data_IF_179237122846
#
_entry.id   IF_179237122846
#
_cell.length_a   1.000
_cell.length_b   1.000
_cell.length_c   1.000
_cell.angle_alpha   90.00
_cell.angle_beta   90.00
_cell.angle_gamma   90.00
#
_symmetry.space_group_name_H-M   'P 1'
#
loop_
_entity.id
_entity.type
_entity.pdbx_description
1 polymer ?
#
# COMPACT_ATOMS: atom_id res chain seq x y z
N UNK A 1 8.45 13.02 -3.98
CA UNK A 1 9.86 12.54 -4.59
C UNK A 1 9.43 11.44 -5.89
N UNK A 2 8.35 10.69 -5.83
CA UNK A 2 7.96 9.62 -6.58
C UNK A 2 7.86 10.51 -7.91
N UNK A 3 6.38 11.55 -7.80
CA UNK A 3 5.94 12.77 -8.61
C UNK A 3 7.48 12.87 -9.09
N UNK A 4 8.13 13.81 -8.74
CA UNK A 4 9.51 14.24 -9.60
C UNK A 4 10.36 13.73 -10.31
N UNK A 5 10.85 12.44 -9.51
CA UNK A 5 11.57 11.82 -10.47
C UNK A 5 10.62 10.40 -11.57
N UNK A 6 9.06 10.65 -11.50
CA UNK A 6 8.81 9.99 -12.85
C UNK A 6 8.58 11.17 -13.91
N UNK A 7 8.20 12.56 -13.35
CA UNK A 7 8.60 13.66 -14.34
C UNK A 7 9.89 13.71 -15.02
N UNK A 8 11.21 13.59 -14.48
CA UNK A 8 12.27 13.15 -14.52
C UNK A 8 12.66 12.87 -15.95
N UNK A 9 12.10 10.96 -15.57
CA UNK A 9 12.71 9.78 -15.97
C UNK A 9 11.74 10.48 -17.82
N UNK A 10 10.36 10.98 -17.43
CA UNK A 10 9.76 10.92 -18.42
C UNK A 10 10.43 12.00 -19.60
N UNK A 11 10.97 12.97 -18.69
CA UNK A 11 11.56 14.35 -19.55
C UNK A 11 12.80 13.59 -20.91
N UNK A 12 13.91 12.64 -19.86
CA UNK A 12 14.74 12.26 -20.47
C UNK A 12 14.37 11.32 -21.08
N UNK A 13 14.16 10.02 -20.82
CA UNK A 13 13.54 8.90 -21.76
C UNK A 13 12.25 8.38 -22.28
N UNK A 14 11.43 9.48 -22.19
CA UNK A 14 10.17 9.50 -22.87
C UNK A 14 9.33 8.44 -21.91
N UNK A 15 8.07 7.84 -22.63
CA UNK A 15 7.65 6.77 -21.96
C UNK A 15 8.37 5.28 -22.19
N UNK A 16 9.41 5.32 -21.88
CA UNK A 16 10.50 4.47 -21.62
C UNK A 16 10.03 3.88 -20.48
N UNK A 17 10.27 4.76 -19.66
CA UNK A 17 9.96 4.24 -17.74
C UNK A 17 9.37 4.93 -17.42
N UNK A 18 8.52 4.22 -16.46
CA UNK A 18 7.53 4.74 -15.54
C UNK A 18 7.93 4.68 -13.86
N UNK A 19 7.51 5.69 -12.84
CA UNK A 19 7.93 5.25 -11.83
C UNK A 19 6.55 5.82 -11.03
N UNK A 20 5.92 4.92 -10.45
CA UNK A 20 4.61 4.95 -9.50
C UNK A 20 5.02 4.34 -8.22
N UNK A 21 4.06 4.90 -7.34
CA UNK A 21 4.21 4.46 -5.99
C UNK A 21 3.19 3.10 -5.49
N UNK A 22 3.23 2.45 -4.53
CA UNK A 22 2.71 1.46 -3.92
C UNK A 22 2.95 2.26 -2.32
N UNK A 23 1.11 1.57 -2.10
CA UNK A 23 1.36 2.73 -0.26
C UNK A 23 0.54 1.84 0.16
N UNK A 24 0.76 0.61 1.09
CA UNK A 24 0.51 -0.04 1.63
C UNK A 24 -0.60 0.38 2.83
N UNK A 25 -1.24 0.06 3.41
CA UNK A 25 -1.54 0.29 4.79
C UNK A 25 -1.33 -1.30 5.61
N UNK A 26 -1.89 -1.48 6.73
CA UNK A 26 -1.23 -2.42 7.53
C UNK A 26 -1.52 -4.19 7.04
N UNK A 27 -0.55 -4.77 6.54
CA UNK A 27 -0.91 -5.82 6.76
C UNK A 27 -0.55 -6.82 7.43
N UNK A 28 -0.96 -8.10 8.04
CA UNK A 28 -0.12 -9.26 8.89
C UNK A 28 0.75 -10.23 8.08
N UNK A 29 2.03 -9.72 8.19
CA UNK A 29 3.07 -10.96 7.96
C UNK A 29 3.80 -11.23 8.87
N UNK A 30 4.99 -12.18 8.72
CA UNK A 30 6.05 -12.79 9.44
C UNK A 30 6.20 -11.82 10.28
N UNK A 31 6.82 -10.56 9.92
CA UNK A 31 8.06 -9.53 10.18
C UNK A 31 7.39 -8.99 11.03
N UNK A 32 5.67 -8.39 11.54
CA UNK A 32 5.19 -7.70 12.55
C UNK A 32 3.87 -8.34 13.24
N UNK A 33 4.48 -9.45 12.87
CA UNK A 33 2.91 -10.78 13.84
C UNK A 33 2.90 -10.33 15.24
N UNK A 34 4.16 -10.19 15.47
CA UNK A 34 4.30 -10.26 17.54
C UNK A 34 4.42 -9.13 17.83
N UNK A 35 4.06 -7.90 17.06
CA UNK A 35 3.65 -6.62 17.56
C UNK A 35 2.39 -6.22 17.32
N UNK A 36 1.25 -6.54 16.42
CA UNK A 36 0.01 -6.66 16.40
C UNK A 36 -0.79 -7.53 16.80
N UNK A 37 -0.30 -8.94 16.78
CA UNK A 37 -0.98 -10.54 17.45
C UNK A 37 -0.59 -11.05 18.77
N UNK A 38 -1.07 -11.13 19.94
CA UNK A 38 -0.84 -12.74 20.66
C UNK A 38 -0.57 -13.98 19.57
N UNK A 39 -0.16 -14.67 20.39
CA UNK A 39 0.32 -16.42 20.22
C UNK A 39 -1.29 -16.65 20.14
N UNK A 40 -2.10 -16.18 20.99
CA UNK A 40 -3.39 -17.00 21.19
C UNK A 40 -4.01 -16.45 20.19
N UNK A 41 -3.72 -15.65 18.98
CA UNK A 41 -4.27 -15.04 17.77
C UNK A 41 -4.95 -14.02 17.93
N UNK A 42 -5.58 -13.29 19.29
CA UNK A 42 -5.82 -12.09 19.95
C UNK A 42 -4.57 -10.81 19.47
N UNK A 43 -5.12 -9.47 19.51
CA UNK A 43 -4.84 -8.53 18.70
C UNK A 43 -4.20 -8.21 19.95
N UNK A 44 -2.83 -7.47 20.12
CA UNK A 44 -2.03 -6.41 20.77
C UNK A 44 -2.53 -4.63 20.50
N UNK A 45 -2.31 -4.39 21.69
CA UNK A 45 -3.12 -2.93 21.63
C UNK A 45 -2.35 -1.82 20.73
N UNK A 46 -1.43 -2.45 20.49
CA UNK A 46 -0.79 -1.81 18.52
C UNK A 46 -1.87 -2.38 17.53
N UNK A 47 -2.31 -3.97 17.70
CA UNK A 47 -3.02 -4.02 16.70
C UNK A 47 -4.05 -3.74 16.28
N UNK A 48 -5.22 -3.56 18.11
CA UNK A 48 -6.62 -2.76 17.97
C UNK A 48 -6.18 -1.11 17.90
N UNK A 49 -5.56 -0.80 17.99
CA UNK A 49 -5.67 0.55 17.30
C UNK A 49 -5.15 0.78 16.31
N UNK A 50 -4.72 -0.37 15.37
CA UNK A 50 -4.08 0.15 13.84
C UNK A 50 -5.68 -0.41 13.21
N UNK A 51 -6.33 -1.74 14.12
CA UNK A 51 -7.64 -1.96 13.37
C UNK A 51 -9.19 -1.01 13.95
N UNK A 52 -9.01 -0.38 15.24
CA UNK A 52 -9.60 0.54 15.16
C UNK A 52 -9.61 1.91 13.96
N UNK A 53 -8.55 2.38 13.34
CA UNK A 53 -8.01 3.15 12.38
C UNK A 53 -7.99 2.73 11.27
N UNK A 54 -8.30 1.39 10.96
CA UNK A 54 -8.94 1.20 9.45
C UNK A 54 -10.22 0.51 9.22
N UNK A 55 -11.25 1.60 8.49
CA UNK A 55 -12.60 1.21 7.95
C UNK A 55 -12.79 0.05 7.70
N UNK A 56 -11.91 -1.03 6.84
CA UNK A 56 -12.40 -2.08 6.99
C UNK A 56 -11.73 -2.94 8.43
N UNK A 57 -11.78 -2.63 9.51
CA UNK A 57 -11.24 -3.15 10.68
C UNK A 57 -10.72 -4.78 10.33
N UNK A 58 -9.96 -5.00 9.72
CA UNK A 58 -9.27 -6.17 9.77
C UNK A 58 -7.65 -5.77 8.88
N UNK A 59 -6.75 -6.76 9.46
CA UNK A 59 -5.52 -6.34 8.61
C UNK A 59 -5.43 -6.73 6.98
N UNK A 60 -4.15 -5.94 6.45
CA UNK A 60 -4.62 -6.82 5.20
C UNK A 60 -3.81 -7.75 5.01
N UNK A 61 -4.21 -8.81 3.78
CA UNK A 61 -3.47 -10.15 3.67
C UNK A 61 -2.44 -9.67 2.75
N UNK A 62 -1.15 -10.14 2.60
CA UNK A 62 -0.36 -9.41 1.38
C UNK A 62 -0.35 -9.72 0.12
N UNK A 63 -1.29 -10.85 -0.01
CA UNK A 63 -1.61 -11.29 -1.57
C UNK A 63 -2.86 -10.43 -1.93
N UNK A 64 -3.26 -9.52 -1.12
CA UNK A 64 -4.06 -8.41 -1.96
C UNK A 64 -3.30 -7.04 -2.04
N UNK A 65 -2.05 -6.97 -2.04
CA UNK A 65 -1.27 -5.93 -2.82
C UNK A 65 -0.53 -6.51 -4.30
N UNK A 66 -0.73 -7.43 -4.73
CA UNK A 66 -0.46 -8.27 -5.46
C UNK A 66 -1.14 -7.86 -6.58
N UNK A 67 -2.36 -7.28 -6.76
CA UNK A 67 -2.92 -7.11 -7.91
C UNK A 67 -2.36 -5.84 -8.54
N UNK A 68 -2.49 -4.81 -7.65
CA UNK A 68 -2.12 -3.42 -7.68
C UNK A 68 -0.57 -3.22 -8.74
N UNK A 69 0.34 -4.28 -7.79
CA UNK A 69 1.81 -4.29 -7.87
C UNK A 69 1.78 -4.78 -9.35
N UNK A 70 0.72 -6.41 -9.49
CA UNK A 70 1.34 -6.35 -11.23
C UNK A 70 0.89 -5.66 -12.27
N UNK A 71 -0.59 -4.58 -12.10
CA UNK A 71 -0.88 -4.02 -12.93
C UNK A 71 -0.03 -2.95 -12.73
N UNK A 72 0.33 -2.20 -11.95
CA UNK A 72 1.40 -0.97 -12.56
C UNK A 72 2.80 -1.83 -13.50
N UNK A 73 3.09 -2.88 -12.78
CA UNK A 73 4.25 -3.79 -13.92
C UNK A 73 3.60 -4.14 -15.26
N UNK A 74 2.83 -3.98 -15.41
CA UNK A 74 2.09 -4.24 -16.90
C UNK A 74 1.64 -3.10 -17.83
N UNK A 75 1.51 -3.95 -18.99
CA UNK A 75 1.20 -2.79 -20.50
C UNK A 75 0.15 -2.54 -20.06
N UNK A 76 -0.80 -3.31 -19.43
CA UNK A 76 -2.41 -2.21 -19.21
C UNK A 76 -2.21 -0.74 -18.17
N UNK A 77 -0.94 -0.77 -17.74
CA UNK A 77 -1.08 1.21 -16.96
C UNK A 77 0.09 1.37 -17.85
N UNK A 78 0.22 1.52 -19.15
CA UNK A 78 1.23 2.09 -19.99
C UNK A 78 1.58 3.23 -19.65
N UNK A 79 0.03 4.18 -19.41
CA UNK A 79 0.08 6.03 -19.61
C UNK A 79 0.06 6.62 -17.62
N UNK A 80 -0.05 5.10 -16.88
CA UNK A 80 0.35 5.36 -15.66
C UNK A 80 1.71 6.09 -15.15
N UNK A 81 1.89 6.98 -15.13
CA UNK A 81 2.97 7.32 -14.36
C UNK A 81 3.39 8.72 -12.87
N UNK A 82 3.77 8.53 -12.08
CA UNK A 82 3.67 9.33 -11.13
C UNK A 82 3.01 9.04 -9.93
N UNK A 83 2.04 8.16 -10.15
CA UNK A 83 0.64 8.33 -9.14
C UNK A 83 1.56 7.16 -7.96
N UNK A 84 0.34 7.38 -6.58
CA UNK A 84 0.32 6.64 -5.49
C UNK A 84 -0.58 5.73 -5.85
N UNK A 85 -0.89 4.32 -5.28
CA UNK A 85 -1.68 3.54 -5.48
C UNK A 85 -1.80 3.24 -3.92
N UNK A 86 -2.95 3.58 -3.11
CA UNK A 86 -3.04 3.38 -1.79
C UNK A 86 -3.72 1.77 -1.60
N UNK A 87 -3.30 0.16 -1.03
CA UNK A 87 -3.79 -0.68 -0.69
C UNK A 87 -4.17 -0.57 0.76
N UNK A 88 -5.20 -0.07 1.46
CA UNK A 88 -4.67 0.08 2.86
C UNK A 88 -6.33 -0.06 3.55
N UNK A 89 -7.41 -0.43 2.80
CA UNK A 89 -8.75 -0.65 3.50
C UNK A 89 -9.22 0.67 4.34
N UNK A 90 -8.38 1.72 3.84
CA UNK A 90 -9.36 2.90 3.63
C UNK A 90 -8.53 3.77 4.85
N UNK A 91 -7.38 3.05 5.68
CA UNK A 91 -6.79 4.03 6.34
C UNK A 91 -6.12 4.97 6.56
N UNK A 92 -5.57 5.63 4.92
CA UNK A 92 -5.46 6.98 5.02
C UNK A 92 -6.21 8.15 4.84
N UNK A 93 -7.18 7.84 4.24
CA UNK A 93 -8.53 8.80 4.00
C UNK A 93 -9.53 8.81 5.29
N UNK A 94 -8.95 8.13 6.50
CA UNK A 94 -10.28 7.92 7.38
C UNK A 94 -9.75 9.24 8.75
N UNK A 95 -10.66 9.64 9.05
CA UNK A 95 -10.16 11.13 10.35
C UNK A 95 -10.55 10.63 11.98
N UNK A 96 -11.34 9.53 11.85
CA UNK A 96 -11.66 8.78 12.84
C UNK A 96 -13.14 9.50 13.15
N UNK A 97 -13.74 10.02 12.56
CA UNK A 97 -15.08 10.48 12.42
C UNK A 97 -16.20 10.13 11.66
#
# INVERSE_FOLDING_TARGET
>A
YTKWFAVEMANRYGDKLRMNALVPGFFLAEQNRRLLTNEDGSYTDRGDKVIRSTPYKRFGNPDELTGALIWLLSDESTFVNGTSIKVDGGFTIFSGV
#
